data_IF_380441859626
#
_entry.id   IF_380441859626
#
_cell.length_a   1.000
_cell.length_b   1.000
_cell.length_c   1.000
_cell.angle_alpha   90.00
_cell.angle_beta   90.00
_cell.angle_gamma   90.00
#
_symmetry.space_group_name_H-M   'P 1'
#
loop_
_entity.id
_entity.type
_entity.pdbx_description
1 polymer ?
#
# COMPACT_ATOMS: atom_id res chain seq x y z
N UNK A 1 11.71 -9.13 -5.29
CA UNK A 1 11.37 -10.49 -6.30
C UNK A 1 11.50 -9.90 -7.70
N UNK A 2 12.67 -10.88 -7.93
CA UNK A 2 13.04 -10.92 -9.44
C UNK A 2 11.99 -11.92 -11.00
N UNK A 3 11.39 -10.80 -11.35
CA UNK A 3 10.75 -11.96 -12.56
C UNK A 3 11.56 -12.90 -13.50
N UNK A 4 11.68 -13.83 -13.73
CA UNK A 4 12.59 -14.61 -15.18
C UNK A 4 12.52 -13.84 -16.39
N UNK A 5 10.66 -13.35 -16.56
CA UNK A 5 11.00 -13.01 -17.86
C UNK A 5 9.74 -11.74 -17.74
N UNK A 6 9.54 -10.75 -18.63
CA UNK A 6 8.73 -9.46 -18.59
C UNK A 6 7.19 -9.97 -18.38
N UNK A 7 7.35 -11.24 -19.64
CA UNK A 7 5.78 -12.37 -19.34
C UNK A 7 5.15 -12.71 -18.28
N UNK A 8 6.32 -13.09 -17.18
CA UNK A 8 5.68 -13.73 -16.10
C UNK A 8 5.71 -12.78 -14.99
N UNK A 9 6.50 -11.46 -15.25
CA UNK A 9 5.77 -10.09 -14.65
C UNK A 9 4.04 -9.73 -14.83
N UNK A 10 3.93 -9.60 -15.97
CA UNK A 10 2.43 -9.13 -16.60
C UNK A 10 1.61 -10.24 -16.26
N UNK A 11 1.77 -11.43 -16.14
CA UNK A 11 1.34 -12.90 -15.86
C UNK A 11 0.79 -12.51 -14.13
N UNK A 12 1.52 -12.27 -13.35
CA UNK A 12 1.58 -11.81 -11.61
C UNK A 12 0.98 -10.53 -11.81
N UNK A 13 1.04 -9.56 -12.51
CA UNK A 13 0.40 -8.80 -11.91
C UNK A 13 -0.73 -8.48 -12.40
N UNK A 14 -1.22 -9.24 -13.49
CA UNK A 14 -3.04 -9.78 -14.12
C UNK A 14 -3.57 -10.64 -13.00
N UNK A 15 -2.85 -11.54 -12.14
CA UNK A 15 -3.29 -12.12 -10.91
C UNK A 15 -3.70 -11.33 -9.67
N UNK A 16 -2.54 -10.54 -9.35
CA UNK A 16 -2.61 -9.36 -8.36
C UNK A 16 -4.17 -8.69 -8.53
N UNK A 17 -4.42 -8.23 -10.05
CA UNK A 17 -5.32 -7.16 -10.24
C UNK A 17 -6.82 -8.67 -9.86
N UNK A 18 -6.89 -9.12 -10.54
CA UNK A 18 -8.13 -10.37 -9.77
C UNK A 18 -7.85 -10.55 -8.67
N UNK A 19 -6.97 -10.56 -7.52
CA UNK A 19 -7.41 -10.75 -6.42
C UNK A 19 -7.49 -9.54 -5.62
N UNK A 20 -7.42 -8.42 -6.06
CA UNK A 20 -7.72 -7.26 -5.47
C UNK A 20 -9.44 -6.94 -5.53
N UNK A 21 -9.84 -7.21 -7.08
CA UNK A 21 -11.00 -6.87 -7.18
C UNK A 21 -11.94 -8.01 -6.87
N UNK A 22 -11.80 -9.57 -6.36
CA UNK A 22 -12.59 -10.31 -5.99
C UNK A 22 -12.19 -11.06 -4.44
N UNK A 23 -11.15 -10.72 -4.02
CA UNK A 23 -10.86 -11.71 -3.09
C UNK A 23 -10.36 -10.53 -1.77
N UNK A 24 -9.60 -9.10 -2.32
CA UNK A 24 -9.66 -8.64 -1.44
C UNK A 24 -11.07 -7.14 -0.97
N UNK A 25 -12.31 -8.35 -0.53
CA UNK A 25 -13.21 -7.71 0.40
C UNK A 25 -13.42 -7.41 1.63
N UNK A 26 -12.26 -7.97 2.65
CA UNK A 26 -13.13 -8.70 3.83
C UNK A 26 -11.56 -8.62 4.74
N UNK A 27 -11.21 -7.63 4.32
CA UNK A 27 -9.33 -7.56 5.00
C UNK A 27 -9.32 -6.58 5.89
N UNK A 28 -8.17 -6.83 7.46
CA UNK A 28 -7.94 -6.13 8.34
C UNK A 28 -7.70 -4.37 7.85
N UNK A 29 -8.78 -3.61 8.34
CA UNK A 29 -8.95 -2.56 8.42
C UNK A 29 -8.11 -1.53 9.04
N UNK A 30 -7.04 -0.85 9.26
CA UNK A 30 -6.35 -0.32 10.66
C UNK A 30 -7.31 0.67 10.54
N UNK A 31 -7.30 1.02 12.19
CA UNK A 31 -7.38 2.14 13.04
C UNK A 31 -7.18 3.52 12.50
N UNK A 32 -7.81 4.53 12.24
CA UNK A 32 -7.49 5.85 11.79
C UNK A 32 -6.66 5.95 10.60
N UNK A 33 -7.43 5.08 9.75
CA UNK A 33 -7.37 4.55 8.13
C UNK A 33 -6.62 6.06 7.71
N UNK A 34 -7.62 7.08 7.14
CA UNK A 34 -7.47 8.79 6.95
C UNK A 34 -6.56 9.25 7.46
N UNK A 35 -5.31 8.96 8.79
CA UNK A 35 -4.66 9.50 9.41
C UNK A 35 -3.39 8.82 8.63
N UNK A 36 -3.55 8.05 8.05
CA UNK A 36 -2.12 7.64 7.55
C UNK A 36 -1.46 7.53 6.56
N UNK A 37 -0.21 7.00 5.82
CA UNK A 37 0.21 7.36 4.78
C UNK A 37 0.80 5.89 3.95
N UNK A 38 -0.09 5.83 2.97
CA UNK A 38 0.23 4.85 2.32
C UNK A 38 0.78 5.07 1.32
N UNK A 39 1.92 3.61 0.83
CA UNK A 39 2.60 3.35 -0.44
C UNK A 39 2.93 2.48 -0.91
N UNK A 40 2.86 2.52 -2.30
CA UNK A 40 3.07 1.38 -2.80
C UNK A 40 4.28 0.90 -4.32
N UNK A 41 4.26 -0.56 -4.36
CA UNK A 41 5.62 -0.62 -5.15
C UNK A 41 4.93 -1.27 -6.42
N UNK A 42 4.83 -0.31 -7.98
CA UNK A 42 4.45 -0.56 -9.00
C UNK A 42 5.43 -2.42 -9.78
N UNK A 43 4.97 -3.06 -10.26
CA UNK A 43 5.64 -4.10 -11.48
C UNK A 43 6.78 -3.27 -11.99
N UNK A 44 7.92 -3.80 -11.98
CA UNK A 44 8.80 -3.47 -13.09
C UNK A 44 9.61 -2.00 -12.68
N UNK A 45 9.09 -1.21 -11.91
CA UNK A 45 9.58 0.03 -11.37
C UNK A 45 10.18 -0.17 -10.12
N UNK A 46 11.13 0.69 -10.02
CA UNK A 46 12.26 0.41 -8.32
C UNK A 46 11.92 1.65 -7.61
N UNK A 47 10.87 2.87 -7.87
CA UNK A 47 10.38 3.68 -7.21
C UNK A 47 9.05 3.62 -6.41
N UNK A 48 8.98 3.52 -4.99
CA UNK A 48 8.11 3.63 -4.47
C UNK A 48 7.02 4.81 -4.45
N UNK A 49 5.75 4.62 -5.20
CA UNK A 49 4.40 5.80 -4.96
C UNK A 49 4.19 5.88 -3.99
N UNK A 50 4.26 7.31 -3.15
CA UNK A 50 3.95 7.56 -1.02
C UNK A 50 3.25 8.75 -1.44
N UNK A 51 2.76 9.21 0.11
CA UNK A 51 2.23 10.56 -0.11
C UNK A 51 0.96 10.19 -0.45
N UNK A 52 0.87 8.76 -0.46
CA UNK A 52 -0.53 8.44 -0.41
C UNK A 52 -1.53 8.59 0.65
N UNK A 53 -3.25 8.86 0.71
CA UNK A 53 -3.82 8.28 1.82
C UNK A 53 -5.51 8.50 1.28
N UNK A 54 -6.14 7.80 1.70
CA UNK A 54 -7.39 7.23 1.17
C UNK A 54 -9.10 8.00 2.38
N UNK A 55 -10.09 7.95 2.03
CA UNK A 55 -10.59 8.13 3.04
C UNK A 55 -11.31 7.27 3.18
N UNK A 56 -11.32 6.04 2.58
CA UNK A 56 -12.32 5.03 2.57
C UNK A 56 -11.42 3.47 2.35
N UNK A 57 -11.47 2.15 2.88
CA UNK A 57 -11.05 1.01 2.27
C UNK A 57 -11.69 0.83 0.69
N UNK A 58 -12.49 1.04 0.06
CA UNK A 58 -13.19 1.09 -1.30
C UNK A 58 -12.32 2.08 -1.78
N UNK A 59 -11.93 3.03 -1.81
CA UNK A 59 -10.99 4.55 -1.95
C UNK A 59 -9.25 3.46 -2.36
N UNK A 60 -8.94 2.89 -1.55
CA UNK A 60 -7.83 2.28 -1.53
C UNK A 60 -7.94 0.92 -1.91
N UNK A 61 -8.83 0.14 -2.52
CA UNK A 61 -9.32 -0.72 -3.51
C UNK A 61 -9.34 -0.83 -4.61
N UNK A 62 -10.17 0.37 -5.22
CA UNK A 62 -10.21 1.01 -5.82
C UNK A 62 -8.88 1.38 -6.91
N UNK A 63 -7.78 1.54 -5.80
CA UNK A 63 -6.47 2.13 -6.60
C UNK A 63 -5.58 0.82 -6.85
N UNK A 64 -6.01 -0.22 -5.80
CA UNK A 64 -4.95 -1.29 -6.18
C UNK A 64 -5.64 -2.41 -6.82
N UNK A 65 -6.95 -2.10 -7.54
CA UNK A 65 -7.13 -3.06 -8.78
C UNK A 65 -6.71 -2.20 -9.99
N UNK A 66 -6.88 -0.47 -9.86
CA UNK A 66 -6.36 -0.03 -11.13
C UNK A 66 -4.67 -0.06 -11.12
N UNK A 67 -3.73 -0.25 -9.80
CA UNK A 67 -2.58 0.06 -10.23
C UNK A 67 -2.10 -1.38 -10.31
N UNK A 68 -2.75 -2.26 -9.29
CA UNK A 68 -2.01 -3.31 -9.57
C UNK A 68 -0.37 -4.01 -9.10
N UNK A 69 -0.15 -3.02 -7.66
CA UNK A 69 0.79 -2.98 -6.93
C UNK A 69 1.54 -4.26 -6.65
N UNK A 70 2.69 -4.61 -6.71
CA UNK A 70 3.78 -5.48 -6.01
C UNK A 70 3.95 -5.47 -4.47
N UNK A 71 3.74 -4.47 -4.16
CA UNK A 71 3.85 -4.45 -2.58
C UNK A 71 2.76 -3.45 -1.72
N UNK A 72 2.09 -3.26 -0.97
CA UNK A 72 1.58 -2.35 -0.97
C UNK A 72 1.94 -1.89 1.04
N UNK A 73 1.68 -1.17 0.78
CA UNK A 73 2.63 -0.62 2.25
C UNK A 73 2.01 0.38 3.48
N UNK A 74 1.83 0.92 4.63
CA UNK A 74 1.47 2.14 5.41
C UNK A 74 1.89 2.28 6.63
N UNK A 75 2.05 3.49 7.08
CA UNK A 75 2.88 3.96 7.83
C UNK A 75 2.25 3.51 8.86
N UNK A 76 3.33 3.03 10.67
CA UNK A 76 2.57 2.99 11.55
C UNK A 76 2.35 3.77 12.38
N UNK A 77 3.28 5.05 11.60
CA UNK A 77 2.66 6.75 12.30
C UNK A 77 1.29 6.75 11.60
N UNK A 78 0.90 8.23 12.49
CA UNK A 78 -0.52 8.78 11.92
C UNK A 78 -0.26 10.26 11.82
N UNK A 79 -0.84 10.89 11.08
CA UNK A 79 -0.10 12.52 10.69
C UNK A 79 -1.86 13.09 10.83
N UNK A 80 -1.59 14.08 10.69
CA UNK A 80 -2.63 15.10 10.52
C UNK A 80 -3.06 15.66 9.03
N UNK A 81 -1.83 15.33 8.02
CA UNK A 81 -1.74 15.73 6.88
C UNK A 81 -1.19 14.61 6.34
N UNK A 82 -1.24 13.33 6.20
CA UNK A 82 -0.96 12.36 5.81
C UNK A 82 0.10 12.13 4.12
N UNK A 83 -1.19 12.98 2.77
CA UNK A 83 -0.18 13.69 1.84
C UNK A 83 1.01 14.74 1.78
N UNK A 84 0.86 15.25 3.11
CA UNK A 84 1.92 16.74 2.67
C UNK A 84 3.53 15.95 2.80
N UNK A 85 4.40 16.95 2.25
CA UNK A 85 5.60 16.53 2.51
C UNK A 85 5.54 16.20 4.41
N UNK A 86 7.32 16.14 4.18
CA UNK A 86 7.62 15.39 5.98
C UNK A 86 7.38 16.28 6.85
N UNK A 87 7.81 17.74 6.45
CA UNK A 87 7.73 18.69 7.96
C UNK A 87 6.57 18.93 8.08
N UNK A 88 5.59 19.15 7.20
CA UNK A 88 4.25 19.58 7.32
C UNK A 88 3.27 18.04 7.65
N UNK A 89 3.46 17.25 8.08
CA UNK A 89 2.61 16.06 7.87
C UNK A 89 1.88 16.10 9.29
N UNK A 90 2.86 16.80 10.31
CA UNK A 90 1.54 17.20 11.64
C UNK A 90 1.83 15.91 12.37
N UNK A 91 2.95 15.30 12.87
CA UNK A 91 2.96 13.86 13.11
C UNK A 91 2.34 13.72 14.72
N UNK A 92 1.06 12.41 14.72
CA UNK A 92 0.20 12.49 15.84
C UNK A 92 1.03 11.24 16.67
N UNK A 93 1.60 10.39 16.55
CA UNK A 93 1.52 9.12 17.31
C UNK A 93 2.24 7.78 16.09
N UNK A 94 2.22 6.80 16.82
CA UNK A 94 2.64 5.60 16.38
C UNK A 94 2.51 4.34 16.72
N UNK A 95 2.24 3.52 15.70
CA UNK A 95 2.05 1.76 16.28
C UNK A 95 3.04 1.90 16.73
N UNK A 96 3.24 0.95 18.23
CA UNK A 96 4.25 -0.31 18.50
C UNK A 96 4.36 -1.36 17.48
N UNK A 97 5.41 -1.90 16.34
CA UNK A 97 5.39 -2.42 15.74
C UNK A 97 6.53 -3.52 16.16
N UNK A 98 6.20 -4.70 15.95
CA UNK A 98 7.11 -6.17 16.46
C UNK A 98 7.76 -6.59 15.13
N UNK A 99 8.51 -6.97 14.38
CA UNK A 99 9.16 -7.91 13.45
C UNK A 99 9.54 -8.89 13.40
N UNK A 100 9.07 -10.22 13.57
CA UNK A 100 9.92 -11.48 14.12
C UNK A 100 10.44 -11.93 12.93
N UNK A 101 11.13 -11.57 11.89
CA UNK A 101 11.50 -12.54 10.93
C UNK A 101 12.36 -14.01 11.13
N UNK A 102 11.74 -15.16 10.17
CA UNK A 102 12.71 -15.95 10.55
C UNK A 102 13.70 -16.59 9.65
N UNK A 103 14.36 -15.44 9.61
CA UNK A 103 15.66 -15.73 8.80
C UNK A 103 16.57 -16.59 9.18
#
# INVERSE_FOLDING_TARGET
MSFRTVTDAQLVQQLFRIFYERDYVDVFQPFSFERREFGYMPFGQRVMVRHLSFKSFDELRKTLVREAPLHVYRSAALYQYPQAPMEEKGWLGAELIFDIDAD
#
